data_IF_628476416680
#
_entry.id   IF_628476416680
#
_cell.length_a   1.000
_cell.length_b   1.000
_cell.length_c   1.000
_cell.angle_alpha   90.00
_cell.angle_beta   90.00
_cell.angle_gamma   90.00
#
_symmetry.space_group_name_H-M   'P 1'
#
loop_
_entity.id
_entity.type
_entity.pdbx_description
1 polymer ?
#
# COMPACT_ATOMS: atom_id res chain seq x y z
N UNK A 1 -1.01 68.49 -50.28
CA UNK A 1 -1.10 68.09 -48.57
C UNK A 1 -2.32 67.23 -48.99
N UNK A 2 -2.10 66.08 -48.94
CA UNK A 2 -2.66 65.11 -48.15
C UNK A 2 -2.86 64.10 -47.73
N UNK A 3 -2.14 63.67 -46.28
CA UNK A 3 -2.38 62.69 -45.49
C UNK A 3 -3.15 61.29 -45.90
N UNK A 4 -2.38 59.87 -45.81
CA UNK A 4 -2.65 58.85 -45.73
C UNK A 4 -2.61 58.09 -44.14
N UNK A 5 -3.18 58.49 -43.20
CA UNK A 5 -2.93 57.45 -42.12
C UNK A 5 -3.20 56.18 -42.39
N UNK A 6 -1.84 55.56 -41.93
CA UNK A 6 -2.15 53.70 -41.72
C UNK A 6 -1.79 52.99 -40.64
N UNK A 7 -3.17 52.80 -39.87
CA UNK A 7 -3.52 52.55 -38.64
C UNK A 7 -3.01 50.65 -39.04
N UNK A 8 -1.91 50.44 -38.24
CA UNK A 8 -1.71 48.82 -38.44
C UNK A 8 -1.90 48.36 -36.92
N UNK A 9 -3.46 47.72 -36.99
CA UNK A 9 -3.81 47.31 -35.87
C UNK A 9 -2.56 45.78 -35.15
N UNK A 10 -1.54 46.17 -34.47
CA UNK A 10 -1.17 44.93 -34.07
C UNK A 10 -1.89 43.94 -33.07
N UNK A 11 -2.74 42.59 -33.25
CA UNK A 11 -3.41 42.24 -32.64
C UNK A 11 -2.11 41.58 -32.17
N UNK A 12 -1.89 41.42 -30.85
CA UNK A 12 -1.00 40.47 -29.32
C UNK A 12 -1.78 39.08 -29.31
N UNK A 13 -1.35 37.98 -29.88
CA UNK A 13 -2.19 36.69 -29.73
C UNK A 13 -1.29 36.45 -28.22
N UNK A 14 -2.08 36.72 -27.14
CA UNK A 14 -1.72 36.21 -25.70
C UNK A 14 -2.73 35.10 -26.22
N UNK A 15 -1.41 34.02 -26.04
CA UNK A 15 -1.26 32.70 -25.61
C UNK A 15 -1.05 32.80 -24.19
N UNK A 16 -2.61 32.01 -23.53
CA UNK A 16 -2.26 31.99 -22.11
C UNK A 16 -1.30 30.71 -21.82
N UNK A 17 0.11 30.88 -21.63
CA UNK A 17 0.81 29.46 -21.07
C UNK A 17 0.71 28.96 -19.81
N UNK A 18 -0.05 28.55 -19.53
CA UNK A 18 -0.16 27.81 -18.21
C UNK A 18 0.79 26.92 -17.72
N UNK A 19 1.85 27.32 -18.49
CA UNK A 19 2.71 26.11 -17.45
C UNK A 19 3.80 27.54 -17.41
N UNK A 20 4.13 26.98 -15.92
CA UNK A 20 5.35 27.57 -14.91
C UNK A 20 6.63 27.99 -15.85
N UNK A 21 7.39 28.90 -15.89
CA UNK A 21 8.79 29.13 -16.84
C UNK A 21 9.47 28.03 -15.89
N UNK A 22 10.40 27.03 -16.79
CA UNK A 22 11.48 26.03 -16.11
C UNK A 22 12.51 26.89 -15.95
N UNK A 23 12.30 26.86 -14.56
CA UNK A 23 13.69 27.92 -14.53
C UNK A 23 15.25 26.97 -14.79
N UNK A 24 15.94 27.92 -15.66
CA UNK A 24 17.32 27.19 -15.33
C UNK A 24 18.15 27.82 -14.43
N UNK A 25 18.31 26.59 -13.87
CA UNK A 25 19.43 26.74 -11.98
C UNK A 25 19.43 25.70 -11.87
N UNK A 26 19.67 26.15 -10.60
CA UNK A 26 19.46 24.65 -9.51
C UNK A 26 18.46 23.63 -9.38
N UNK A 27 18.12 22.45 -8.92
CA UNK A 27 17.35 20.96 -8.99
C UNK A 27 16.04 21.79 -8.04
N UNK A 28 15.04 22.00 -8.49
CA UNK A 28 13.94 22.61 -7.85
C UNK A 28 13.16 22.06 -6.46
N UNK A 29 13.05 22.72 -5.73
CA UNK A 29 12.81 22.72 -4.26
C UNK A 29 11.21 21.86 -4.29
N UNK A 30 11.13 21.38 -3.18
CA UNK A 30 9.43 20.87 -3.08
C UNK A 30 8.75 22.12 -3.07
N UNK A 31 7.56 22.12 -3.94
CA UNK A 31 6.35 22.85 -3.39
C UNK A 31 5.71 22.64 -1.43
N UNK A 32 5.67 24.39 -1.03
CA UNK A 32 4.98 24.39 0.02
C UNK A 32 3.52 23.30 0.55
N UNK A 33 3.71 22.16 1.19
CA UNK A 33 2.92 21.61 1.48
C UNK A 33 1.64 22.20 2.09
N UNK A 34 0.51 22.18 2.11
CA UNK A 34 -0.57 22.29 2.76
C UNK A 34 -0.78 22.13 4.04
N UNK A 35 -1.46 22.46 4.86
CA UNK A 35 -1.92 22.12 6.18
C UNK A 35 -2.45 20.59 6.59
N UNK A 36 -3.53 20.82 5.49
CA UNK A 36 -4.55 19.51 5.20
C UNK A 36 -3.48 17.97 4.29
N UNK A 37 -2.84 18.75 3.62
CA UNK A 37 -2.02 17.55 3.39
C UNK A 37 -1.08 16.83 4.39
N UNK A 38 -0.34 17.83 5.17
CA UNK A 38 0.23 17.24 6.23
C UNK A 38 -0.29 16.97 7.48
N UNK A 39 -1.76 17.14 7.41
CA UNK A 39 -2.33 15.78 8.72
C UNK A 39 -3.15 15.01 7.82
N UNK A 40 -3.13 15.06 6.71
CA UNK A 40 -3.60 13.71 5.78
C UNK A 40 -2.60 12.89 5.88
N UNK A 41 -1.17 13.13 5.85
CA UNK A 41 0.55 12.14 5.81
C UNK A 41 0.18 11.46 7.59
N UNK A 42 0.03 12.42 8.26
CA UNK A 42 0.00 12.27 9.48
C UNK A 42 -0.91 11.42 9.92
N UNK A 43 -1.43 10.87 9.36
CA UNK A 43 -3.15 9.86 9.33
C UNK A 43 -2.52 8.58 8.68
N UNK A 44 -2.01 8.90 7.24
CA UNK A 44 -1.47 8.01 6.55
C UNK A 44 -0.55 7.30 7.20
N UNK A 45 0.26 8.07 7.90
CA UNK A 45 1.46 7.31 8.88
C UNK A 45 1.03 6.21 9.61
N UNK A 46 0.08 6.51 10.63
CA UNK A 46 -0.37 6.07 11.46
C UNK A 46 -1.19 4.74 10.81
N UNK A 47 -1.84 4.62 10.08
CA UNK A 47 -2.70 3.81 9.77
C UNK A 47 -1.58 2.79 8.68
N UNK A 48 -0.45 3.31 8.36
CA UNK A 48 0.76 2.41 7.75
C UNK A 48 1.34 1.50 9.32
N UNK A 49 1.34 2.08 9.98
CA UNK A 49 2.11 1.76 11.39
C UNK A 49 1.00 0.67 11.67
N UNK A 50 0.10 0.81 11.73
CA UNK A 50 -1.41 -0.50 12.13
C UNK A 50 -1.54 -1.69 11.08
N UNK A 51 -1.51 -1.18 9.79
CA UNK A 51 -1.19 -2.19 8.98
C UNK A 51 0.14 -3.02 8.76
N UNK A 52 1.06 -2.10 8.70
CA UNK A 52 2.65 -3.06 8.80
C UNK A 52 3.43 -3.12 10.02
N UNK A 53 2.40 -3.40 10.96
CA UNK A 53 2.58 -4.53 11.85
C UNK A 53 3.69 -5.31 11.37
N UNK A 54 4.79 -6.03 11.78
CA UNK A 54 5.42 -6.85 11.25
C UNK A 54 4.33 -7.88 11.29
N UNK A 55 4.44 -8.72 9.91
CA UNK A 55 3.49 -10.06 9.68
C UNK A 55 4.05 -11.08 10.66
N UNK A 56 5.21 -11.70 10.84
CA UNK A 56 5.00 -12.50 11.44
C UNK A 56 5.21 -12.51 12.82
N UNK A 57 4.89 -11.64 13.69
CA UNK A 57 4.20 -11.20 15.20
C UNK A 57 2.66 -10.96 14.97
N UNK A 58 2.39 -10.99 13.50
CA UNK A 58 0.83 -10.69 13.60
C UNK A 58 0.25 -12.03 13.33
N UNK A 59 0.82 -13.08 12.86
CA UNK A 59 0.59 -14.49 12.59
C UNK A 59 0.62 -15.21 13.74
N UNK A 60 1.73 -14.92 14.48
CA UNK A 60 2.01 -15.55 15.82
C UNK A 60 0.68 -15.06 16.90
N UNK A 61 0.86 -13.81 16.78
CA UNK A 61 -0.30 -13.21 17.79
C UNK A 61 -2.04 -13.95 17.23
N UNK A 62 -2.07 -13.74 15.98
CA UNK A 62 -3.25 -14.58 15.89
C UNK A 62 -3.35 -16.20 15.97
N UNK A 63 -2.42 -16.79 15.84
CA UNK A 63 -2.10 -18.41 16.20
C UNK A 63 -2.25 -18.39 17.96
N UNK A 64 -1.23 -17.33 18.58
CA UNK A 64 -1.24 -17.57 20.16
C UNK A 64 -2.92 -17.41 20.59
N UNK A 65 -3.99 -16.24 20.15
CA UNK A 65 -5.02 -15.70 20.12
C UNK A 65 -6.08 -16.82 20.12
N UNK A 66 -5.80 -18.24 18.72
CA UNK A 66 -6.75 -19.11 18.51
C UNK A 66 -6.65 -20.34 19.45
N UNK A 67 -4.96 -20.54 20.19
CA UNK A 67 -5.16 -21.22 20.66
C UNK A 67 -5.94 -20.96 22.31
N UNK A 68 -4.77 -19.66 22.60
CA UNK A 68 -4.76 -19.40 24.44
C UNK A 68 -5.90 -19.34 24.31
N UNK A 69 -6.93 -18.10 23.52
CA UNK A 69 -8.22 -17.48 23.85
C UNK A 69 -8.99 -18.58 23.55
N UNK A 70 -9.27 -19.44 22.71
CA UNK A 70 -10.16 -20.61 22.70
C UNK A 70 -10.00 -21.32 23.77
N UNK A 71 -9.13 -22.00 24.18
CA UNK A 71 -8.92 -22.84 25.48
C UNK A 71 -9.40 -21.83 26.55
N UNK A 72 -9.04 -20.55 26.89
CA UNK A 72 -10.43 -19.81 27.90
C UNK A 72 -11.61 -19.71 27.95
N UNK A 73 -12.05 -19.50 26.47
CA UNK A 73 -13.42 -19.74 26.01
C UNK A 73 -14.01 -21.15 26.13
N UNK A 74 -13.50 -22.31 26.27
CA UNK A 74 -14.00 -23.83 26.50
C UNK A 74 -14.37 -23.96 28.14
N UNK A 75 -12.85 -23.07 28.76
CA UNK A 75 -12.89 -23.01 30.08
C UNK A 75 -14.02 -21.96 30.99
N UNK A 76 -14.00 -21.05 30.53
CA UNK A 76 -14.64 -19.93 31.33
C UNK A 76 -15.79 -19.63 29.97
N UNK A 77 -16.85 -20.34 30.61
CA UNK A 77 -18.21 -20.04 29.64
C UNK A 77 -17.96 -18.64 29.84
N UNK A 78 -18.18 -17.74 28.38
CA UNK A 78 -18.49 -16.43 28.49
C UNK A 78 -20.00 -15.82 28.75
N UNK A 79 -20.39 -14.55 29.32
CA UNK A 79 -21.73 -14.70 29.45
C UNK A 79 -22.22 -14.21 27.93
N UNK A 80 -23.74 -14.22 27.94
CA UNK A 80 -24.37 -14.26 26.81
C UNK A 80 -24.30 -12.06 26.23
N UNK A 81 -23.39 -11.90 25.17
CA UNK A 81 -23.73 -10.55 24.96
C UNK A 81 -24.10 -10.78 23.42
N UNK A 82 -24.34 -8.96 22.58
CA UNK A 82 -24.62 -9.16 21.60
C UNK A 82 -23.90 -10.02 20.39
N UNK A 83 -22.41 -9.90 20.90
CA UNK A 83 -21.72 -10.86 20.00
C UNK A 83 -21.95 -12.40 19.62
N UNK A 84 -22.53 -13.39 20.98
CA UNK A 84 -23.04 -14.30 20.85
C UNK A 84 -24.27 -14.72 20.45
N UNK A 85 -24.95 -13.69 19.55
CA UNK A 85 -25.74 -14.08 18.94
C UNK A 85 -25.51 -14.60 17.71
N UNK A 86 -26.25 -15.55 16.81
CA UNK A 86 -25.67 -15.80 15.47
C UNK A 86 -26.58 -14.59 14.69
N UNK A 87 -27.76 -14.12 14.56
CA UNK A 87 -28.01 -13.33 14.25
C UNK A 87 -28.04 -12.11 14.04
N UNK A 88 -26.66 -11.51 14.87
CA UNK A 88 -25.66 -10.05 15.34
C UNK A 88 -25.60 -9.41 13.78
N UNK A 89 -25.79 -8.55 13.64
CA UNK A 89 -25.55 -7.69 12.05
C UNK A 89 -24.27 -7.42 11.77
N UNK A 90 -23.24 -7.98 12.25
CA UNK A 90 -21.91 -8.18 12.17
C UNK A 90 -21.78 -9.24 11.79
N UNK A 91 -22.42 -10.63 12.31
CA UNK A 91 -22.36 -12.02 12.14
C UNK A 91 -23.38 -12.08 10.68
N UNK A 92 -24.01 -11.59 10.60
CA UNK A 92 -25.19 -11.70 9.34
C UNK A 92 -24.63 -11.21 7.95
N UNK A 93 -23.94 -9.89 7.68
CA UNK A 93 -23.83 -8.78 7.16
C UNK A 93 -22.26 -8.86 6.92
N UNK A 94 -21.34 -9.13 7.75
CA UNK A 94 -20.23 -8.35 7.68
C UNK A 94 -19.65 -9.56 7.92
N UNK A 95 -19.48 -11.11 8.48
CA UNK A 95 -18.51 -12.01 8.53
C UNK A 95 -18.97 -12.98 7.60
N UNK A 96 -20.27 -13.12 7.45
CA UNK A 96 -20.84 -13.92 5.92
C UNK A 96 -20.46 -13.78 4.80
N UNK A 97 -20.23 -12.38 4.60
CA UNK A 97 -20.14 -11.83 3.02
C UNK A 97 -18.70 -11.00 3.28
N UNK A 98 -17.78 -11.47 4.20
CA UNK A 98 -16.81 -10.90 4.35
C UNK A 98 -15.61 -10.53 3.22
N UNK A 99 -15.72 -11.54 2.23
CA UNK A 99 -15.02 -12.21 1.41
C UNK A 99 -15.61 -10.37 0.34
N UNK A 100 -16.64 -10.11 0.33
CA UNK A 100 -17.13 -9.47 -0.64
C UNK A 100 -16.51 -7.86 -0.03
N UNK A 101 -16.49 -7.80 0.98
CA UNK A 101 -15.71 -6.61 1.95
C UNK A 101 -14.16 -6.26 1.52
N UNK A 102 -13.72 -7.33 1.39
CA UNK A 102 -12.44 -7.37 0.87
C UNK A 102 -12.11 -7.02 0.14
N UNK A 103 -12.95 -7.76 -1.29
CA UNK A 103 -12.40 -7.20 -2.64
C UNK A 103 -13.08 -5.65 -3.10
N UNK A 104 -14.26 -5.02 -1.98
CA UNK A 104 -14.77 -4.10 -2.33
C UNK A 104 -14.04 -2.63 -2.25
N UNK A 105 -12.98 -3.13 -1.34
CA UNK A 105 -12.11 -2.36 -1.24
C UNK A 105 -10.05 -2.95 -1.62
N UNK A 106 -9.78 -4.35 -1.70
CA UNK A 106 -8.90 -4.48 -2.71
C UNK A 106 -9.16 -3.98 -3.38
N UNK A 107 -9.63 -4.27 -4.99
CA UNK A 107 -9.77 -4.02 -6.21
C UNK A 107 -9.52 -2.91 -6.77
N UNK A 108 -10.42 -1.82 -5.83
CA UNK A 108 -10.36 -0.83 -7.00
C UNK A 108 -8.75 -0.15 -6.20
N UNK A 109 -8.15 -0.29 -4.62
CA UNK A 109 -7.13 0.02 -4.76
C UNK A 109 -5.94 -0.58 -5.42
N UNK A 110 -5.85 -1.63 -5.53
CA UNK A 110 -4.81 -2.64 -6.72
C UNK A 110 -5.36 -1.65 -7.87
N UNK A 111 -6.27 -1.65 -8.60
CA UNK A 111 -6.31 -0.61 -9.49
C UNK A 111 -5.66 0.37 -10.11
N UNK A 112 -5.56 1.23 -9.31
CA UNK A 112 -5.44 2.74 -8.79
C UNK A 112 -4.20 2.64 -8.79
N UNK A 113 -3.49 1.65 -7.67
CA UNK A 113 -1.81 1.62 -6.98
C UNK A 113 -0.86 0.71 -8.77
N UNK A 114 -1.99 0.12 -9.09
CA UNK A 114 -1.03 -0.67 -10.80
C UNK A 114 -0.96 0.41 -11.66
N UNK A 115 -2.03 0.92 -11.52
CA UNK A 115 -2.56 1.69 -13.02
C UNK A 115 -0.80 2.52 -13.26
N UNK A 116 -1.15 3.51 -11.69
CA UNK A 116 0.18 4.06 -11.78
C UNK A 116 1.80 3.82 -11.77
N UNK A 117 2.01 2.61 -11.07
CA UNK A 117 3.49 1.92 -11.18
C UNK A 117 3.50 1.57 -12.32
N UNK A 118 2.41 0.86 -13.35
CA UNK A 118 2.62 0.41 -14.36
C UNK A 118 2.51 1.33 -15.65
N UNK A 119 2.41 2.92 -15.44
CA UNK A 119 2.08 3.86 -16.35
C UNK A 119 0.89 3.24 -17.32
N UNK A 120 -0.23 2.78 -17.11
CA UNK A 120 -1.39 2.71 -17.65
C UNK A 120 -1.35 1.20 -18.60
N UNK A 121 -0.25 0.23 -18.78
CA UNK A 121 -0.09 -0.59 -19.52
C UNK A 121 -0.99 -1.87 -18.71
N UNK A 122 -2.13 -1.85 -19.84
CA UNK A 122 -3.30 -2.69 -19.71
C UNK A 122 -2.98 -3.94 -19.09
N UNK A 123 -2.46 -4.70 -19.83
CA UNK A 123 -1.87 -6.22 -19.92
C UNK A 123 -0.91 -6.31 -18.68
N UNK A 124 -0.12 -5.69 -18.34
CA UNK A 124 0.57 -6.18 -16.90
C UNK A 124 0.51 -5.50 -15.61
N UNK A 125 -1.26 -5.06 -15.49
CA UNK A 125 -1.87 -4.69 -14.40
C UNK A 125 -2.68 -5.85 -14.40
N UNK A 126 -3.64 -6.57 -15.48
CA UNK A 126 -4.32 -7.57 -15.38
C UNK A 126 -3.37 -8.63 -14.82
N UNK A 127 -2.53 -9.32 -15.55
CA UNK A 127 -1.74 -10.54 -15.49
C UNK A 127 -1.08 -10.31 -14.35
N UNK A 128 -0.50 -8.95 -13.55
CA UNK A 128 0.69 -9.18 -12.25
C UNK A 128 -0.15 -8.74 -11.03
N UNK A 129 -1.49 -7.59 -11.48
CA UNK A 129 -1.71 -8.03 -10.32
C UNK A 129 -3.17 -7.94 -9.98
N UNK A 130 -4.12 -7.74 -10.74
CA UNK A 130 -5.42 -8.46 -10.96
C UNK A 130 -5.68 -9.91 -10.96
N UNK A 131 -4.60 -10.72 -11.14
CA UNK A 131 -4.92 -12.25 -11.47
C UNK A 131 -4.25 -12.43 -9.47
N UNK A 132 -3.73 -11.64 -9.09
CA UNK A 132 -3.16 -12.20 -7.56
C UNK A 132 -4.66 -12.14 -7.09
N UNK A 133 -5.57 -11.10 -7.08
CA UNK A 133 -7.06 -11.27 -6.30
C UNK A 133 -7.77 -12.20 -6.66
N UNK A 134 -7.66 -12.63 -8.07
CA UNK A 134 -8.56 -13.67 -8.88
C UNK A 134 -7.98 -15.16 -8.26
N UNK A 135 -6.82 -15.14 -8.15
CA UNK A 135 -6.13 -16.66 -7.42
C UNK A 135 -6.37 -16.76 -5.85
N UNK A 136 -6.24 -15.54 -5.11
CA UNK A 136 -6.98 -15.35 -4.06
C UNK A 136 -8.55 -15.75 -3.50
N UNK A 137 -9.34 -15.22 -4.90
CA UNK A 137 -10.66 -15.69 -4.07
C UNK A 137 -11.10 -17.49 -4.75
N UNK A 138 -9.96 -17.96 -5.72
CA UNK A 138 -10.25 -18.83 -5.92
C UNK A 138 -9.66 -20.10 -4.78
N UNK A 139 -9.01 -19.58 -3.74
CA UNK A 139 -8.53 -20.36 -2.54
C UNK A 139 -9.23 -20.49 -1.36
N UNK A 140 -9.71 -19.21 -1.42
CA UNK A 140 -11.04 -18.37 -0.92
C UNK A 140 -12.42 -19.71 -0.96
N UNK A 141 -12.86 -19.76 -2.20
CA UNK A 141 -13.69 -20.70 -2.64
C UNK A 141 -13.32 -22.25 -2.44
N UNK A 142 -12.11 -22.59 -2.76
CA UNK A 142 -11.93 -24.16 -2.82
C UNK A 142 -12.04 -24.18 -1.51
N UNK A 143 -11.10 -23.78 -0.35
CA UNK A 143 -11.31 -24.21 1.04
C UNK A 143 -12.99 -23.93 1.78
N UNK A 144 -13.12 -22.95 1.75
CA UNK A 144 -14.58 -22.78 2.04
C UNK A 144 -15.80 -23.93 1.20
N UNK A 145 -15.52 -24.33 0.28
CA UNK A 145 -15.99 -25.63 -0.31
C UNK A 145 -15.47 -27.04 0.22
N UNK A 146 -13.98 -26.99 0.42
CA UNK A 146 -13.77 -28.40 1.15
C UNK A 146 -13.84 -28.34 2.38
N UNK A 147 -14.10 -27.20 3.14
CA UNK A 147 -14.55 -27.30 4.80
C UNK A 147 -16.16 -27.79 4.74
N UNK A 148 -16.79 -27.43 3.94
CA UNK A 148 -18.24 -27.71 3.92
C UNK A 148 -18.22 -29.09 3.13
N UNK A 149 -17.47 -29.69 2.51
CA UNK A 149 -17.24 -31.34 1.89
C UNK A 149 -17.07 -32.17 2.97
N UNK A 150 -15.84 -31.25 4.04
CA UNK A 150 -15.73 -32.52 5.20
C UNK A 150 -16.67 -32.46 6.42
N UNK A 151 -17.40 -31.69 6.49
CA UNK A 151 -18.67 -31.39 7.48
C UNK A 151 -19.98 -32.50 6.98
N UNK A 152 -19.37 -32.50 5.53
CA UNK A 152 -20.95 -33.42 5.05
C UNK A 152 -20.77 -34.74 4.92
N UNK A 153 -19.36 -34.98 4.66
CA UNK A 153 -18.56 -36.31 4.66
C UNK A 153 -18.16 -37.36 5.74
N UNK A 154 -17.89 -36.83 6.66
CA UNK A 154 -17.69 -37.31 7.88
C UNK A 154 -18.42 -37.28 9.19
N UNK A 155 -19.15 -36.11 9.17
CA UNK A 155 -20.29 -36.09 9.92
C UNK A 155 -21.51 -37.40 9.88
N UNK A 156 -22.01 -37.12 10.78
CA UNK A 156 -23.31 -38.34 11.56
C UNK A 156 -24.60 -37.64 11.79
N UNK A 157 -25.37 -38.05 11.38
CA UNK A 157 -26.63 -37.40 11.82
C UNK A 157 -27.09 -38.44 13.35
N UNK A 158 -27.74 -37.79 14.51
CA UNK A 158 -27.96 -38.68 15.47
C UNK A 158 -28.84 -39.58 15.59
N UNK A 159 -30.04 -39.77 14.45
CA UNK A 159 -30.93 -40.81 13.90
C UNK A 159 -30.08 -41.45 12.98
N UNK A 160 -30.15 -42.72 13.47
CA UNK A 160 -29.08 -43.96 12.06
C UNK A 160 -30.23 -44.03 10.43
N UNK A 161 -31.43 -43.50 10.85
CA UNK A 161 -31.91 -43.69 9.42
C UNK A 161 -31.55 -42.48 8.45
N UNK A 162 -30.90 -41.82 8.31
CA UNK A 162 -30.64 -40.30 7.38
C UNK A 162 -29.18 -40.78 7.21
N UNK A 163 -28.04 -40.36 6.28
CA UNK A 163 -26.91 -40.38 5.84
C UNK A 163 -26.68 -38.79 5.73
N UNK A 164 -27.82 -38.35 4.90
CA UNK A 164 -27.64 -36.68 4.58
C UNK A 164 -27.71 -35.61 5.51
N UNK A 165 -26.70 -34.75 5.85
CA UNK A 165 -27.30 -33.33 6.43
C UNK A 165 -28.63 -32.57 6.40
N UNK A 166 -28.84 -32.44 5.43
CA UNK A 166 -29.83 -31.49 5.06
C UNK A 166 -30.95 -32.33 5.27
N UNK A 167 -31.25 -33.82 4.63
CA UNK A 167 -32.25 -34.81 5.24
C UNK A 167 -32.47 -34.79 6.68
N UNK A 168 -31.47 -34.58 7.55
CA UNK A 168 -31.34 -34.82 9.47
C UNK A 168 -32.01 -33.73 9.50
N UNK A 169 -31.23 -32.55 9.06
CA UNK A 169 -31.73 -31.64 9.96
C UNK A 169 -32.78 -30.59 9.60
N UNK A 170 -34.11 -31.41 8.36
CA UNK A 170 -35.17 -30.97 8.00
C UNK A 170 -35.79 -32.16 8.61
N UNK A 171 -35.21 -33.24 8.89
CA UNK A 171 -36.16 -34.23 10.49
C UNK A 171 -36.30 -33.65 11.50
N UNK A 172 -35.41 -32.73 11.76
CA UNK A 172 -35.50 -32.17 13.24
C UNK A 172 -33.97 -32.89 14.21
N UNK A 173 -33.99 -33.41 13.42
CA UNK A 173 -32.25 -34.17 13.95
C UNK A 173 -31.00 -33.04 14.22
N UNK A 174 -30.20 -33.59 15.03
CA UNK A 174 -28.87 -32.89 15.06
C UNK A 174 -28.20 -33.33 14.24
N UNK A 175 -27.21 -32.94 13.70
CA UNK A 175 -26.41 -33.12 13.35
C UNK A 175 -24.42 -33.14 13.76
N UNK A 176 -23.85 -34.57 14.17
CA UNK A 176 -22.68 -34.10 14.75
C UNK A 176 -21.46 -34.42 13.48
N UNK A 177 -21.35 -33.66 13.19
CA UNK A 177 -20.06 -33.43 12.33
C UNK A 177 -18.67 -32.25 12.67
N UNK A 178 -17.38 -32.35 12.08
CA UNK A 178 -16.47 -31.75 12.32
C UNK A 178 -16.63 -30.60 11.25
N UNK A 179 -16.83 -29.56 12.08
CA UNK A 179 -17.22 -28.08 11.13
C UNK A 179 -15.79 -27.36 11.33
N UNK A 180 -15.02 -27.29 10.09
CA UNK A 180 -13.94 -26.32 10.15
C UNK A 180 -14.13 -24.82 9.69
N UNK A 181 -14.09 -23.99 10.91
CA UNK A 181 -14.88 -22.56 11.02
C UNK A 181 -14.46 -21.68 9.82
N UNK A 182 -15.33 -21.77 8.76
CA UNK A 182 -15.30 -20.65 7.95
C UNK A 182 -14.72 -19.90 8.25
N UNK A 183 -15.56 -18.91 9.22
CA UNK A 183 -15.72 -17.64 9.54
C UNK A 183 -14.12 -17.34 10.51
N UNK A 184 -13.53 -17.97 11.10
CA UNK A 184 -12.40 -17.86 11.63
C UNK A 184 -10.97 -17.88 10.23
N UNK A 185 -11.45 -18.89 9.22
CA UNK A 185 -10.53 -18.83 8.04
C UNK A 185 -11.21 -17.53 7.54
N UNK A 186 -11.85 -17.25 7.27
CA UNK A 186 -11.88 -15.78 5.99
C UNK A 186 -11.27 -14.46 6.84
N UNK A 187 -11.70 -14.71 7.84
CA UNK A 187 -11.32 -13.29 8.99
C UNK A 187 -9.66 -13.37 9.17
N UNK A 188 -9.00 -14.35 9.12
CA UNK A 188 -7.43 -14.49 9.01
C UNK A 188 -7.02 -14.26 7.57
N UNK A 189 -7.57 -14.97 6.93
CA UNK A 189 -7.05 -14.96 5.47
C UNK A 189 -7.38 -13.77 4.99
N UNK A 190 -8.42 -13.06 4.68
CA UNK A 190 -8.62 -11.53 4.20
C UNK A 190 -7.81 -10.54 4.73
N UNK A 191 -7.67 -10.79 6.37
CA UNK A 191 -6.51 -10.00 6.91
C UNK A 191 -4.99 -9.96 6.43
N UNK A 192 -5.02 -11.34 5.74
CA UNK A 192 -3.13 -11.11 5.17
C UNK A 192 -3.04 -10.56 4.10
N UNK A 193 -4.24 -11.42 2.98
CA UNK A 193 -4.22 -10.49 1.76
C UNK A 193 -4.21 -9.12 1.43
N UNK A 194 -5.06 -8.60 2.61
CA UNK A 194 -5.65 -6.78 2.79
C UNK A 194 -3.75 -6.44 3.17
N UNK A 195 -3.37 -6.76 4.45
CA UNK A 195 -2.15 -6.12 4.49
C UNK A 195 -1.04 -6.03 3.44
N UNK A 196 -0.76 -7.27 2.97
CA UNK A 196 0.12 -7.55 1.64
C UNK A 196 -0.20 -6.69 0.43
N UNK A 197 -1.16 -6.43 -0.20
CA UNK A 197 -1.97 -6.03 -1.22
C UNK A 197 -1.72 -4.05 -0.55
N UNK A 198 -1.89 -3.82 0.46
CA UNK A 198 -2.00 -2.63 1.21
C UNK A 198 -0.57 -2.19 1.21
N UNK A 199 0.91 -3.16 0.71
CA UNK A 199 1.87 -2.89 0.71
C UNK A 199 2.29 -1.89 -0.70
N UNK A 200 2.02 -2.15 -1.35
CA UNK A 200 2.22 -1.22 -2.50
C UNK A 200 1.90 0.30 -2.06
N UNK A 201 1.83 1.03 -0.99
CA UNK A 201 1.44 2.34 -0.81
C UNK A 201 3.21 2.39 -0.19
N UNK A 202 3.62 1.26 0.54
CA UNK A 202 5.47 1.51 0.82
C UNK A 202 6.16 2.27 -0.15
N UNK A 203 7.07 3.22 -0.15
CA UNK A 203 7.98 4.43 -0.58
C UNK A 203 6.83 4.90 -1.77
N UNK A 204 5.48 5.08 -2.02
CA UNK A 204 4.60 5.93 -2.89
C UNK A 204 5.25 7.38 -3.04
N UNK A 205 5.24 8.22 -1.63
CA UNK A 205 5.24 9.55 -1.61
C UNK A 205 6.95 9.57 -2.09
N UNK A 206 7.68 9.04 -2.60
CA UNK A 206 9.30 8.92 -3.20
C UNK A 206 8.75 9.31 -4.86
N UNK A 207 7.71 8.86 -5.48
CA UNK A 207 6.87 9.03 -6.90
C UNK A 207 6.72 10.34 -7.03
N UNK A 208 6.47 11.35 -6.11
CA UNK A 208 7.01 12.44 -6.20
C UNK A 208 7.89 12.85 -6.88
N UNK A 209 8.81 12.98 -5.93
CA UNK A 209 10.41 12.99 -6.03
C UNK A 209 10.95 12.39 -7.35
N UNK A 210 10.84 11.57 -7.64
CA UNK A 210 11.62 10.36 -8.77
C UNK A 210 10.99 11.23 -9.90
N UNK A 211 9.38 12.07 -10.08
CA UNK A 211 9.30 12.75 -11.39
C UNK A 211 9.68 13.81 -11.39
N UNK A 212 10.04 14.35 -10.22
CA UNK A 212 10.03 15.93 -10.50
C UNK A 212 11.71 16.00 -10.83
N UNK A 213 12.38 15.02 -10.29
CA UNK A 213 14.12 14.86 -10.74
C UNK A 213 14.17 14.50 -12.04
N UNK A 214 13.31 13.86 -12.21
CA UNK A 214 13.52 12.81 -13.95
C UNK A 214 13.23 14.06 -15.12
N UNK A 215 11.99 14.99 -14.83
CA UNK A 215 11.86 16.09 -15.12
C UNK A 215 12.11 17.42 -15.35
N UNK A 216 13.52 17.27 -14.40
CA UNK A 216 14.68 18.32 -14.52
C UNK A 216 15.68 17.91 -14.86
N UNK A 217 15.62 16.75 -14.85
CA UNK A 217 17.25 15.54 -16.16
C UNK A 217 16.61 16.16 -17.18
N UNK A 218 16.09 15.37 -17.38
CA UNK A 218 15.17 16.02 -19.38
C UNK A 218 15.43 16.91 -19.81
N UNK A 219 15.18 18.54 -19.06
CA UNK A 219 14.89 19.60 -19.59
C UNK A 219 16.94 20.10 -19.57
N UNK A 220 17.41 19.28 -18.67
CA UNK A 220 18.77 19.81 -18.83
C UNK A 220 19.85 19.30 -20.40
N UNK A 221 18.41 18.13 -20.95
CA UNK A 221 19.63 16.61 -21.79
C UNK A 221 20.63 16.54 -20.87
N UNK A 222 20.71 16.43 -19.58
CA UNK A 222 22.03 15.92 -19.04
C UNK A 222 21.72 14.51 -19.58
N UNK A 223 22.79 13.91 -20.00
CA UNK A 223 23.18 12.24 -20.18
C UNK A 223 23.71 11.63 -18.97
N UNK A 224 24.23 12.08 -18.06
CA UNK A 224 25.23 11.46 -16.78
C UNK A 224 24.04 10.46 -16.63
N UNK A 225 24.80 9.44 -15.79
CA UNK A 225 24.47 8.25 -15.27
C UNK A 225 23.61 8.59 -14.01
N UNK A 226 22.56 8.84 -13.96
CA UNK A 226 21.68 9.33 -12.92
C UNK A 226 20.67 7.61 -12.30
N UNK A 227 21.17 7.67 -11.28
CA UNK A 227 20.10 6.66 -10.22
C UNK A 227 18.88 6.57 -10.21
N UNK A 228 17.81 7.14 -10.88
CA UNK A 228 16.93 7.73 -11.03
C UNK A 228 16.09 6.52 -11.84
N UNK A 229 15.45 5.71 -10.89
CA UNK A 229 14.60 4.33 -11.45
C UNK A 229 13.56 4.24 -12.72
N UNK A 230 13.14 6.35 -13.32
CA UNK A 230 12.69 6.69 -14.05
C UNK A 230 13.22 6.96 -15.11
N UNK A 231 14.55 6.95 -15.08
CA UNK A 231 15.46 7.00 -16.52
C UNK A 231 15.19 6.37 -17.67
N UNK A 232 14.72 4.93 -17.23
CA UNK A 232 14.41 3.91 -18.29
C UNK A 232 13.00 3.94 -19.42
N UNK A 233 12.41 4.88 -18.97
CA UNK A 233 10.81 5.21 -19.12
C UNK A 233 10.61 6.30 -20.00
N UNK A 234 10.04 5.83 -21.06
CA UNK A 234 9.37 6.64 -22.54
C UNK A 234 9.12 8.17 -21.48
N UNK A 235 8.64 8.82 -23.08
CA UNK A 235 8.17 10.79 -22.33
C UNK A 235 6.83 10.27 -21.74
N UNK A 236 6.61 9.62 -23.18
CA UNK A 236 4.93 9.42 -22.80
C UNK A 236 4.38 9.09 -21.38
N UNK A 237 5.18 7.37 -21.07
CA UNK A 237 4.73 6.83 -20.06
C UNK A 237 4.77 7.90 -18.60
N UNK A 238 6.04 8.84 -18.99
CA UNK A 238 6.26 9.42 -17.81
C UNK A 238 5.28 11.08 -17.47
N UNK A 239 4.56 10.96 -18.97
CA UNK A 239 3.52 11.57 -18.50
C UNK A 239 2.27 11.30 -17.67
N UNK A 240 1.81 10.03 -18.19
CA UNK A 240 0.70 9.16 -17.97
C UNK A 240 0.97 8.89 -16.39
N UNK A 241 2.21 8.72 -15.98
CA UNK A 241 2.30 8.02 -14.46
C UNK A 241 2.67 9.94 -13.60
N UNK A 242 2.95 10.96 -14.21
CA UNK A 242 2.52 12.23 -13.77
C UNK A 242 1.05 12.58 -13.06
N UNK A 243 0.45 12.74 -14.57
CA UNK A 243 -1.06 12.49 -14.45
C UNK A 243 -2.11 11.87 -13.40
N UNK A 244 -1.52 10.44 -13.63
CA UNK A 244 -2.29 9.62 -12.74
C UNK A 244 -1.60 9.66 -11.61
N UNK A 245 -0.29 9.77 -11.09
CA UNK A 245 -0.44 9.86 -9.96
C UNK A 245 -0.51 10.87 -8.90
N UNK A 246 -0.89 12.23 -9.93
CA UNK A 246 -1.47 13.26 -9.23
C UNK A 246 -2.80 13.22 -8.75
N UNK A 247 -3.22 12.71 -9.88
CA UNK A 247 -5.67 12.25 -9.36
C UNK A 247 -5.56 10.99 -8.70
N UNK A 248 -4.94 10.28 -8.75
CA UNK A 248 -5.25 8.85 -7.91
C UNK A 248 -4.48 8.69 -6.33
N UNK A 249 -3.34 9.79 -6.08
CA UNK A 249 -2.55 9.59 -4.87
C UNK A 249 -4.25 9.97 -3.66
N UNK A 250 -4.75 10.61 -3.93
CA UNK A 250 -5.58 11.50 -2.97
C UNK A 250 -6.95 10.00 -2.55
N UNK A 251 -7.00 9.53 -3.65
CA UNK A 251 -7.92 8.00 -3.50
C UNK A 251 -7.18 7.43 -3.06
N UNK A 252 -6.04 6.99 -3.34
CA UNK A 252 -5.19 5.16 -2.83
C UNK A 252 -5.24 5.70 -1.26
N UNK A 253 -5.05 7.19 -0.65
CA UNK A 253 -4.68 7.53 0.86
C UNK A 253 -5.58 7.41 1.37
N UNK A 254 -7.12 7.26 0.69
CA UNK A 254 -8.54 7.04 1.47
C UNK A 254 -9.01 5.92 1.70
N UNK A 255 -8.73 5.22 0.61
CA UNK A 255 -8.82 3.76 0.47
C UNK A 255 -7.43 2.82 1.33
N UNK A 256 -6.59 3.22 1.99
CA UNK A 256 -5.47 2.81 2.40
C UNK A 256 -6.12 2.87 3.97
N UNK A 257 -6.78 4.40 4.40
CA UNK A 257 -7.46 4.38 5.48
C UNK A 257 -8.54 3.45 5.78
N UNK A 258 -9.74 3.31 4.72
CA UNK A 258 -10.55 2.60 4.74
C UNK A 258 -10.24 1.54 5.05
N UNK A 259 -9.19 0.38 4.28
CA UNK A 259 -8.43 -0.80 4.25
C UNK A 259 -8.20 -0.97 6.13
N UNK A 260 -7.41 0.34 6.60
CA UNK A 260 -6.94 0.28 8.04
C UNK A 260 -8.06 -0.19 9.18
N UNK A 261 -9.45 0.73 8.86
CA UNK A 261 -10.50 0.56 9.69
C UNK A 261 -11.13 -1.04 9.18
N UNK A 262 -11.37 -1.68 8.11
CA UNK A 262 -11.67 -3.04 8.03
C UNK A 262 -10.90 -3.72 8.23
N UNK A 263 -9.62 -3.47 8.45
CA UNK A 263 -8.46 -4.71 8.88
C UNK A 263 -8.87 -4.77 10.47
N UNK A 264 -8.88 -3.64 11.31
CA UNK A 264 -9.52 -3.32 13.01
C UNK A 264 -10.41 -3.97 12.91
N UNK A 265 -11.57 -3.81 12.17
CA UNK A 265 -12.63 -4.64 12.14
C UNK A 265 -12.49 -6.02 12.05
N UNK A 266 -11.96 -6.60 11.04
CA UNK A 266 -11.59 -7.78 10.92
C UNK A 266 -10.94 -8.71 12.23
N UNK A 267 -9.82 -7.55 13.19
CA UNK A 267 -9.31 -8.23 14.26
C UNK A 267 -10.29 -8.41 15.31
N UNK A 268 -11.30 -7.52 15.47
CA UNK A 268 -12.76 -7.72 16.60
C UNK A 268 -13.57 -8.75 16.45
N UNK A 269 -13.68 -8.95 14.92
CA UNK A 269 -14.69 -9.65 14.72
C UNK A 269 -14.07 -11.43 14.95
N UNK A 270 -12.82 -11.57 14.46
CA UNK A 270 -11.81 -12.83 14.71
C UNK A 270 -11.71 -12.88 16.47
N UNK A 271 -11.36 -11.70 17.47
CA UNK A 271 -11.81 -12.15 18.87
C UNK A 271 -13.19 -12.89 19.00
N UNK A 272 -14.27 -12.04 18.58
CA UNK A 272 -15.68 -12.82 18.69
C UNK A 272 -15.80 -14.04 18.21
N UNK A 273 -15.28 -14.37 17.14
CA UNK A 273 -15.23 -15.86 16.54
C UNK A 273 -14.59 -16.81 17.84
N UNK A 274 -13.75 -16.45 17.98
CA UNK A 274 -12.60 -17.39 19.09
C UNK A 274 -13.69 -17.42 20.40
N UNK A 275 -14.05 -16.35 20.92
CA UNK A 275 -15.38 -16.34 22.33
C UNK A 275 -16.31 -17.18 21.99
N UNK A 276 -17.21 -17.46 21.23
CA UNK A 276 -18.64 -17.49 21.35
C UNK A 276 -18.78 -18.61 20.26
N UNK A 277 -18.13 -19.33 19.06
CA UNK A 277 -18.25 -19.93 17.91
C UNK A 277 -17.14 -21.38 17.95
N UNK A 278 -17.97 -22.22 17.64
CA UNK A 278 -16.98 -23.50 17.08
C UNK A 278 -16.28 -23.74 18.62
N UNK A 279 -15.23 -25.30 18.53
CA UNK A 279 -14.25 -25.54 19.71
C UNK A 279 -13.13 -25.44 19.32
N UNK A 280 -12.15 -25.46 20.05
CA UNK A 280 -10.88 -24.48 19.73
C UNK A 280 -10.05 -25.49 18.35
N UNK A 281 -9.81 -26.77 18.33
CA UNK A 281 -9.60 -27.62 17.06
C UNK A 281 -9.80 -27.24 15.66
N UNK A 282 -11.59 -27.11 15.69
CA UNK A 282 -12.00 -26.37 14.20
C UNK A 282 -11.33 -25.18 14.00
N UNK A 283 -11.28 -24.15 14.77
CA UNK A 283 -10.80 -22.90 14.89
C UNK A 283 -9.27 -22.89 14.24
N UNK A 284 -8.20 -23.68 14.94
CA UNK A 284 -6.87 -23.76 14.83
C UNK A 284 -6.62 -23.81 13.45
N UNK A 285 -7.32 -24.90 13.22
CA UNK A 285 -7.08 -25.90 11.60
C UNK A 285 -7.03 -24.78 10.81
N UNK A 286 -8.66 -24.03 10.91
CA UNK A 286 -8.90 -22.93 10.16
C UNK A 286 -7.81 -21.82 9.55
N UNK A 287 -7.54 -21.12 10.71
CA UNK A 287 -6.42 -20.60 10.50
C UNK A 287 -4.99 -20.62 10.34
N UNK A 288 -4.67 -22.15 10.72
CA UNK A 288 -3.39 -22.81 9.84
C UNK A 288 -3.69 -22.58 8.38
N UNK A 289 -4.68 -23.24 7.99
CA UNK A 289 -4.91 -23.09 6.43
C UNK A 289 -4.62 -21.50 5.52
N UNK A 290 -5.23 -20.81 6.36
CA UNK A 290 -5.70 -19.37 6.14
C UNK A 290 -4.08 -19.02 5.93
N UNK A 291 -3.22 -18.90 7.26
CA UNK A 291 -1.74 -18.83 6.81
C UNK A 291 -1.25 -19.58 5.76
N UNK A 292 -0.97 -20.88 5.71
CA UNK A 292 -0.28 -21.72 4.71
C UNK A 292 -0.61 -21.05 3.53
N UNK A 293 -1.93 -21.27 3.57
CA UNK A 293 -2.16 -20.74 1.82
C UNK A 293 -1.91 -19.08 1.50
N UNK A 294 -1.64 -18.16 2.46
CA UNK A 294 -1.59 -16.92 2.14
C UNK A 294 0.44 -17.06 2.34
N UNK A 295 1.13 -18.05 2.94
CA UNK A 295 2.62 -18.16 2.89
C UNK A 295 2.92 -18.68 1.52
N UNK A 296 2.15 -19.53 1.01
CA UNK A 296 2.29 -19.96 -0.19
C UNK A 296 2.09 -19.57 -1.53
N UNK A 297 1.47 -18.83 -1.70
CA UNK A 297 1.29 -17.33 -2.26
C UNK A 297 2.26 -16.37 -2.41
N UNK A 298 1.64 -15.86 -1.35
CA UNK A 298 3.40 -14.37 -1.13
C UNK A 298 3.68 -14.51 -0.75
N UNK A 299 4.89 -15.63 0.07
CA UNK A 299 6.26 -16.07 0.13
C UNK A 299 6.88 -16.53 -0.44
N UNK A 300 6.23 -17.89 -1.28
CA UNK A 300 6.76 -18.51 -2.06
C UNK A 300 6.46 -18.75 -3.37
N UNK A 301 4.79 -18.50 -4.27
CA UNK A 301 4.91 -18.19 -5.86
C UNK A 301 4.81 -17.05 -5.92
N UNK A 302 4.57 -15.93 -5.50
CA UNK A 302 4.71 -14.50 -6.12
C UNK A 302 6.08 -13.83 -5.75
N UNK A 303 6.78 -14.41 -5.12
CA UNK A 303 8.41 -14.27 -5.44
C UNK A 303 9.35 -14.99 -6.46
N UNK A 304 8.65 -15.88 -7.51
CA UNK A 304 9.17 -16.58 -8.51
C UNK A 304 9.26 -15.52 -9.54
N UNK A 305 10.48 -14.74 -9.69
CA UNK A 305 10.39 -13.99 -11.11
C UNK A 305 10.12 -14.40 -12.88
N UNK A 306 10.37 -15.54 -12.85
CA UNK A 306 9.74 -16.92 -14.00
C UNK A 306 8.19 -17.02 -13.80
N UNK A 307 7.27 -16.69 -12.71
CA UNK A 307 5.79 -17.01 -12.54
C UNK A 307 5.13 -15.81 -12.35
N UNK A 308 3.97 -15.98 -13.02
CA UNK A 308 2.64 -14.71 -12.77
C UNK A 308 2.04 -14.93 -11.15
N UNK A 309 1.22 -14.47 -10.75
CA UNK A 309 1.63 -12.78 -10.56
C UNK A 309 2.77 -12.74 -9.95
N UNK A 310 3.04 -10.91 -9.92
CA UNK A 310 4.14 -9.86 -9.21
C UNK A 310 3.57 -9.65 -7.90
N UNK A 311 5.31 -9.71 -6.91
CA UNK A 311 4.48 -8.81 -6.24
C UNK A 311 3.79 -7.65 -5.82
N UNK A 312 3.11 -7.35 -4.97
CA UNK A 312 2.38 -6.12 -4.71
C UNK A 312 3.21 -4.84 -4.88
N UNK A 313 2.54 -3.70 -5.69
CA UNK A 313 3.66 -2.25 -5.78
C UNK A 313 5.38 -2.55 -6.79
N UNK A 314 4.99 -3.80 -7.01
CA UNK A 314 6.35 -3.90 -8.33
C UNK A 314 5.51 -3.44 -9.76
N UNK A 315 5.98 -2.34 -10.15
CA UNK A 315 5.22 -1.82 -11.40
C UNK A 315 6.92 -1.46 -12.62
N UNK A 316 7.00 -0.93 -13.61
CA UNK A 316 7.82 -0.67 -14.64
C UNK A 316 9.15 -0.29 -13.79
N UNK A 317 8.71 0.58 -13.27
CA UNK A 317 9.86 1.05 -12.02
C UNK A 317 9.63 0.72 -10.67
N UNK A 318 10.96 0.39 -9.83
CA UNK A 318 11.12 0.55 -8.12
C UNK A 318 11.08 1.76 -7.50
N UNK A 319 9.95 1.64 -6.70
CA UNK A 319 10.15 2.96 -6.29
C UNK A 319 9.99 2.80 -4.69
N UNK A 320 10.09 1.42 -4.14
CA UNK A 320 10.13 0.66 -2.69
C UNK A 320 11.26 0.21 -2.48
N UNK A 321 12.76 1.09 -2.51
CA UNK A 321 13.60 1.33 -2.30
C UNK A 321 14.09 1.41 -1.06
N UNK A 322 14.09 0.23 0.02
CA UNK A 322 14.50 0.65 1.50
C UNK A 322 15.79 0.92 1.46
N UNK A 323 16.12 2.54 2.01
CA UNK A 323 17.41 2.43 1.91
C UNK A 323 18.05 1.55 2.54
N UNK A 324 19.05 0.78 2.44
CA UNK A 324 20.05 -0.54 2.85
C UNK A 324 20.23 0.88 4.27
N UNK A 325 20.22 0.35 5.48
CA UNK A 325 20.60 0.88 6.71
C UNK A 325 22.11 0.41 6.61
N UNK A 326 22.86 1.44 5.54
CA UNK A 326 24.43 2.44 5.94
C UNK A 326 24.35 2.86 6.57
N UNK A 327 24.59 2.04 7.29
CA UNK A 327 25.57 2.72 9.18
C UNK A 327 26.47 3.81 8.31
N UNK A 328 25.75 5.21 8.91
CA UNK A 328 26.13 6.22 8.60
C UNK A 328 27.93 5.93 8.20
N UNK A 329 28.56 6.13 7.15
CA UNK A 329 29.55 6.52 6.64
C UNK A 329 29.70 7.78 6.82
N UNK A 330 30.63 7.97 8.08
CA UNK A 330 30.68 9.98 8.21
C UNK A 330 31.24 10.06 6.42
N UNK A 331 30.16 11.19 6.14
CA UNK A 331 30.37 12.12 5.36
C UNK A 331 31.69 13.06 5.72
N UNK A 332 32.67 12.52 5.15
CA UNK A 332 34.20 12.91 5.21
C UNK A 332 34.35 14.35 4.91
N UNK A 333 33.64 15.53 5.35
CA UNK A 333 33.55 17.12 5.35
C UNK A 333 34.89 16.97 4.72
N UNK A 334 34.66 17.65 3.64
CA UNK A 334 36.01 17.73 2.95
C UNK A 334 36.01 19.17 3.74
N UNK A 335 36.83 19.61 4.82
CA UNK A 335 37.54 20.63 5.10
C UNK A 335 38.45 21.18 4.42
N UNK A 336 38.06 22.16 3.52
CA UNK A 336 38.80 22.92 2.87
C UNK A 336 39.25 24.30 3.90
N UNK A 337 40.50 23.85 3.99
CA UNK A 337 41.09 24.63 4.86
C UNK A 337 41.30 25.86 4.10
N UNK A 338 40.64 26.95 3.61
CA UNK A 338 41.33 27.82 3.15
C UNK A 338 41.06 29.39 4.16
N UNK A 339 42.32 29.32 4.48
CA UNK A 339 42.69 30.77 6.12
C UNK A 339 42.38 32.27 5.04
N UNK A 340 40.79 32.41 4.73
CA UNK A 340 40.90 33.61 4.10
C UNK A 340 39.39 34.11 4.95
N UNK A 341 39.56 35.31 5.20
CA UNK A 341 38.37 36.00 6.07
C UNK A 341 37.24 36.31 4.45
N UNK A 342 35.96 35.44 4.61
CA UNK A 342 35.22 35.23 3.58
C UNK A 342 33.69 36.10 3.82
N UNK A 343 32.96 37.20 3.45
CA UNK A 343 31.72 37.72 3.96
C UNK A 343 30.61 36.90 3.07
N UNK A 344 29.79 36.29 3.54
CA UNK A 344 28.88 35.32 2.72
C UNK A 344 29.24 34.58 1.30
N UNK A 345 30.51 33.91 1.28
CA UNK A 345 31.40 32.62 0.48
C UNK A 345 31.66 33.65 -0.81
N UNK A 346 31.82 35.23 -0.84
CA UNK A 346 32.86 35.68 -1.33
C UNK A 346 34.02 35.95 -0.65
N UNK A 347 35.44 35.99 -1.53
CA UNK A 347 36.85 36.59 -1.47
C UNK A 347 36.76 37.77 -0.71
N UNK A 348 37.02 38.12 0.04
CA UNK A 348 37.22 40.02 0.67
C UNK A 348 38.33 39.75 -0.15
N UNK A 349 38.56 40.74 -1.80
CA UNK A 349 40.10 41.16 -1.85
C UNK A 349 40.29 42.54 -0.93
N UNK A 350 41.14 42.97 -0.33
CA UNK A 350 41.78 44.21 0.36
C UNK A 350 42.27 44.78 -1.22
N UNK A 351 42.39 45.99 -1.37
CA UNK A 351 42.23 46.88 -2.61
C UNK A 351 44.08 47.34 -2.33
N UNK A 352 45.21 47.03 -2.98
CA UNK A 352 45.92 47.65 -2.33
C UNK A 352 45.68 49.17 -2.38
N UNK A 353 46.77 49.55 -1.50
CA UNK A 353 47.09 50.93 -1.04
C UNK A 353 47.48 51.66 -2.42
N UNK A 354 46.62 52.73 -2.60
CA UNK A 354 47.39 53.75 -3.47
C UNK A 354 47.74 54.85 -2.50
N UNK A 355 49.62 54.88 -2.54
CA UNK A 355 50.48 55.95 -1.42
C UNK A 355 50.60 56.72 -2.35
N UNK A 356 49.90 58.20 -2.56
CA UNK A 356 50.78 59.46 -3.10
C UNK A 356 51.28 60.17 -1.83
N UNK A 357 52.46 60.59 -2.50
CA UNK A 357 53.23 61.67 -2.19
C UNK A 357 53.32 62.57 -0.88
N UNK A 358 54.50 62.33 -0.23
CA UNK A 358 54.96 63.69 0.12
C UNK A 358 56.23 64.29 0.37
N UNK A 359 57.10 65.13 -0.12
CA UNK A 359 58.25 65.37 0.01
C UNK A 359 58.59 65.96 0.87
N UNK A 360 60.07 65.71 1.28
CA UNK A 360 61.48 67.08 1.82
C UNK A 360 62.30 66.52 1.63
N UNK A 361 63.37 67.50 1.27
CA UNK A 361 64.40 68.06 2.05
C UNK A 361 65.22 67.71 3.10
N UNK A 362 66.52 67.02 2.89
CA UNK A 362 67.99 67.87 2.92
C UNK A 362 69.33 66.60 2.68
#
# INVERSE_FOLDING_TARGET
>A
MTSRGNYKNTRMNYKFQNDSPDAKGTKPIREASSILEVLILMIVHICKKVLFFDTGLKIAVYLGALFLLSLIADVLTFPKTYFSRSDNIFNQYFVKIGWFWTLFLTVPYVFLTSYTTCCGKRKLILTAHLLRLLIATIFWYTWTTVFNMIEMKYGRCNSRTYSDKVECLKNGHFWNGFDISGHCFILIYSSLVLIEEARAINGWERIRDYIRDEKYSRSLNDKSPSVNPLRKINTDELNILKTSYEKFTPYVRAFLIAITFLQLLWDVMLVSTILYYHIMVEKFISGIVAILTWYVTYRVWYTIPSLLPNLPGQGIFKYNIEKPNTAAVPQRKRSIINNGKHFMGMPINKGSDVGDVVDDIK
#
